data_IF_230827724979
#
_entry.id   IF_230827724979
#
_cell.length_a   1.000
_cell.length_b   1.000
_cell.length_c   1.000
_cell.angle_alpha   90.00
_cell.angle_beta   90.00
_cell.angle_gamma   90.00
#
_symmetry.space_group_name_H-M   'P 1'
#
loop_
_entity.id
_entity.type
_entity.pdbx_description
1 polymer ?
#
# COMPACT_ATOMS: atom_id res chain seq x y z
N UNK A 1 27.20 -45.08 -49.72
CA UNK A 1 27.56 -44.00 -48.97
C UNK A 1 26.67 -42.60 -48.37
N UNK A 2 25.77 -42.67 -49.75
CA UNK A 2 24.72 -41.68 -49.40
C UNK A 2 23.75 -42.39 -48.39
N UNK A 3 23.43 -43.38 -47.95
CA UNK A 3 22.08 -44.16 -47.27
C UNK A 3 22.62 -43.45 -45.62
N UNK A 4 23.60 -43.56 -44.93
CA UNK A 4 23.92 -43.43 -43.66
C UNK A 4 23.58 -41.78 -43.14
N UNK A 5 23.45 -40.68 -44.05
CA UNK A 5 23.07 -40.05 -43.89
C UNK A 5 21.66 -39.36 -43.60
N UNK A 6 21.07 -40.05 -44.49
CA UNK A 6 19.19 -40.20 -44.25
C UNK A 6 18.81 -40.26 -42.68
N UNK A 7 19.49 -41.38 -42.58
CA UNK A 7 18.76 -42.03 -41.13
C UNK A 7 19.09 -40.92 -40.53
N UNK A 8 20.52 -40.39 -40.15
CA UNK A 8 21.09 -39.61 -38.90
C UNK A 8 19.73 -38.23 -38.99
N UNK A 9 19.58 -37.33 -40.22
CA UNK A 9 18.39 -36.27 -40.87
C UNK A 9 16.70 -36.98 -40.18
N UNK A 10 16.48 -38.02 -40.38
CA UNK A 10 15.16 -38.58 -40.26
C UNK A 10 15.21 -38.35 -38.32
N UNK A 11 16.04 -38.95 -37.38
CA UNK A 11 16.22 -39.15 -36.29
C UNK A 11 16.57 -37.77 -35.68
N UNK A 12 16.89 -36.89 -36.19
CA UNK A 12 17.25 -35.64 -35.72
C UNK A 12 15.88 -35.00 -36.17
N UNK A 13 15.35 -35.06 -36.67
CA UNK A 13 13.89 -34.28 -36.95
C UNK A 13 12.98 -35.05 -36.17
N UNK A 14 13.01 -36.26 -35.94
CA UNK A 14 11.88 -36.82 -34.77
C UNK A 14 12.62 -36.09 -33.52
N UNK A 15 13.51 -35.90 -33.18
CA UNK A 15 14.17 -35.47 -31.66
C UNK A 15 13.60 -33.75 -31.67
N UNK A 16 14.00 -33.37 -33.18
CA UNK A 16 13.24 -31.48 -32.84
C UNK A 16 11.89 -31.62 -32.54
N UNK A 17 11.26 -32.38 -33.43
CA UNK A 17 9.59 -32.46 -33.32
C UNK A 17 9.06 -33.03 -32.06
N UNK A 18 9.83 -33.86 -31.21
CA UNK A 18 9.31 -34.38 -30.36
C UNK A 18 9.53 -33.07 -28.77
N UNK A 19 10.67 -32.20 -29.00
CA UNK A 19 11.01 -31.32 -28.19
C UNK A 19 10.05 -30.01 -28.68
N UNK A 20 9.51 -29.74 -29.70
CA UNK A 20 8.85 -28.87 -29.81
C UNK A 20 7.24 -29.23 -29.71
N UNK A 21 6.72 -30.13 -29.66
CA UNK A 21 5.83 -31.17 -28.96
C UNK A 21 5.83 -30.86 -27.33
N UNK A 22 6.75 -30.92 -26.89
CA UNK A 22 6.56 -31.09 -25.69
C UNK A 22 6.94 -29.73 -25.07
N UNK A 23 7.23 -28.32 -25.81
CA UNK A 23 7.26 -27.05 -25.37
C UNK A 23 5.66 -26.30 -25.99
N UNK A 24 5.00 -26.62 -26.63
CA UNK A 24 3.61 -26.51 -27.48
C UNK A 24 2.20 -27.09 -25.84
N UNK A 25 2.61 -28.01 -24.95
CA UNK A 25 1.93 -28.36 -23.94
C UNK A 25 2.06 -27.69 -22.56
N UNK A 26 2.28 -25.99 -22.98
CA UNK A 26 2.31 -24.79 -21.64
C UNK A 26 0.73 -24.63 -21.80
N UNK A 27 -0.01 -25.72 -21.23
CA UNK A 27 -1.58 -25.83 -21.22
C UNK A 27 -1.32 -24.32 -20.27
N UNK A 28 -1.73 -23.18 -21.16
CA UNK A 28 -1.88 -21.67 -20.15
C UNK A 28 -3.21 -21.94 -19.66
N UNK A 29 -3.19 -22.15 -18.42
CA UNK A 29 -4.94 -22.07 -17.51
C UNK A 29 -5.25 -20.73 -17.33
N UNK A 30 -5.99 -20.46 -18.75
CA UNK A 30 -6.85 -18.75 -19.05
C UNK A 30 -7.42 -18.48 -18.07
N UNK A 31 -8.08 -19.08 -17.02
CA UNK A 31 -8.90 -18.84 -15.97
C UNK A 31 -8.23 -18.50 -14.87
N UNK A 32 -7.09 -19.06 -14.91
CA UNK A 32 -6.08 -18.44 -13.72
C UNK A 32 -5.15 -17.66 -13.76
N UNK A 33 -5.15 -17.66 -15.33
CA UNK A 33 -4.77 -16.69 -15.73
C UNK A 33 -5.07 -14.93 -16.37
N UNK A 34 -6.60 -15.03 -15.99
CA UNK A 34 -7.49 -14.14 -16.15
C UNK A 34 -7.80 -13.45 -15.18
N UNK A 35 -8.24 -14.45 -13.72
CA UNK A 35 -7.94 -14.22 -12.53
C UNK A 35 -6.87 -13.29 -11.92
N UNK A 36 -5.13 -13.72 -12.58
CA UNK A 36 -4.33 -13.36 -11.58
C UNK A 36 -4.24 -11.33 -12.30
N UNK A 37 -4.75 -11.20 -13.60
CA UNK A 37 -4.92 -10.31 -14.43
C UNK A 37 -5.59 -9.39 -13.87
N UNK A 38 -6.86 -9.84 -13.45
CA UNK A 38 -7.71 -9.14 -13.07
C UNK A 38 -7.58 -8.73 -11.31
N UNK A 39 -6.85 -9.12 -10.57
CA UNK A 39 -6.09 -9.09 -9.42
C UNK A 39 -5.14 -7.99 -9.49
N UNK A 40 -4.57 -8.01 -10.48
CA UNK A 40 -3.08 -7.33 -10.63
C UNK A 40 -3.68 -6.10 -11.16
N UNK A 41 -5.08 -5.67 -11.71
CA UNK A 41 -5.22 -5.00 -12.47
C UNK A 41 -6.26 -4.09 -11.17
N UNK A 42 -6.94 -4.83 -10.48
CA UNK A 42 -7.74 -4.21 -9.39
C UNK A 42 -6.61 -3.68 -8.33
N UNK A 43 -5.57 -4.41 -8.14
CA UNK A 43 -4.51 -3.59 -7.25
C UNK A 43 -4.05 -2.48 -7.79
N UNK A 44 -3.64 -2.42 -8.91
CA UNK A 44 -3.07 -1.34 -9.91
C UNK A 44 -3.92 0.00 -9.68
N UNK A 45 -5.24 -0.09 -10.09
CA UNK A 45 -6.66 0.92 -9.93
C UNK A 45 -6.75 1.18 -8.23
N UNK A 46 -5.87 0.46 -7.42
CA UNK A 46 -6.75 0.84 -5.99
C UNK A 46 -5.68 1.38 -5.55
N UNK A 47 -4.20 1.34 -5.75
CA UNK A 47 -2.81 1.45 -5.02
C UNK A 47 -2.66 2.81 -5.58
N UNK A 48 -3.26 3.76 -5.99
CA UNK A 48 -2.87 5.43 -6.45
C UNK A 48 -4.27 6.10 -5.88
N UNK A 49 -5.12 6.06 -5.69
CA UNK A 49 -6.15 6.88 -5.12
C UNK A 49 -5.92 7.64 -3.97
N UNK A 50 -4.71 8.10 -3.81
CA UNK A 50 -4.78 9.13 -2.64
C UNK A 50 -6.35 9.95 -2.45
N UNK A 51 -6.22 10.04 -0.86
CA UNK A 51 -7.20 10.28 -0.11
C UNK A 51 -6.89 11.51 0.53
N UNK A 52 -7.98 12.76 0.32
CA UNK A 52 -7.25 14.33 1.54
C UNK A 52 -7.91 13.44 3.10
N UNK A 53 -7.05 14.05 4.11
CA UNK A 53 -6.90 13.52 5.41
C UNK A 53 -8.37 13.84 6.39
N UNK A 54 -9.04 14.41 5.82
CA UNK A 54 -10.36 14.73 6.55
C UNK A 54 -11.48 14.03 5.78
N UNK A 55 -11.16 13.08 4.90
CA UNK A 55 -11.99 11.87 4.40
C UNK A 55 -11.44 10.36 4.95
N UNK A 56 -10.03 10.38 4.85
CA UNK A 56 -9.34 9.52 6.00
C UNK A 56 -9.94 9.30 7.13
N UNK A 57 -10.23 10.70 8.35
CA UNK A 57 -10.55 10.45 9.47
C UNK A 57 -12.01 10.09 9.75
N UNK A 58 -12.65 10.39 8.74
CA UNK A 58 -14.04 9.84 8.48
C UNK A 58 -14.32 8.12 8.47
N UNK A 59 -13.31 7.55 7.51
CA UNK A 59 -13.34 6.18 7.26
C UNK A 59 -12.60 5.33 7.67
N UNK A 60 -11.45 6.14 8.40
CA UNK A 60 -10.57 5.15 9.03
C UNK A 60 -10.05 5.51 10.26
N UNK A 61 -9.83 6.63 10.40
CA UNK A 61 -8.96 7.44 11.23
C UNK A 61 -10.19 7.50 12.85
N UNK A 62 -11.56 6.97 12.67
CA UNK A 62 -11.80 7.65 13.83
C UNK A 62 -12.59 8.86 14.20
N UNK A 63 -12.51 9.12 13.64
CA UNK A 63 -13.23 10.62 13.66
C UNK A 63 -11.93 11.57 14.18
N UNK A 64 -10.75 11.02 14.39
CA UNK A 64 -9.88 11.43 15.05
C UNK A 64 -9.44 12.51 14.78
N UNK A 65 -8.74 14.19 16.03
CA UNK A 65 -8.77 15.43 14.87
C UNK A 65 -7.00 15.30 14.26
N UNK A 66 -6.77 16.08 13.45
CA UNK A 66 -5.21 16.41 12.88
C UNK A 66 -4.29 16.59 14.08
N UNK A 67 -4.96 17.36 15.10
CA UNK A 67 -3.77 17.38 16.09
C UNK A 67 -3.75 16.27 16.77
N UNK A 68 -4.79 15.60 17.43
CA UNK A 68 -5.16 13.86 17.63
C UNK A 68 -3.86 13.29 16.73
N UNK A 69 -3.95 12.83 15.11
CA UNK A 69 -3.41 12.14 14.56
C UNK A 69 -2.06 12.54 14.91
N UNK A 70 -1.02 13.81 14.56
CA UNK A 70 -0.11 14.31 14.72
C UNK A 70 0.42 13.46 16.26
N UNK A 71 -0.16 14.18 17.09
CA UNK A 71 0.44 13.90 18.47
C UNK A 71 0.35 11.94 18.81
N UNK A 72 -0.60 11.22 18.34
CA UNK A 72 -0.60 10.13 18.71
C UNK A 72 -0.15 8.78 17.65
N UNK A 73 -0.25 9.43 16.18
CA UNK A 73 0.12 8.76 15.26
C UNK A 73 1.39 8.93 14.77
N UNK A 74 1.71 10.14 14.31
CA UNK A 74 2.89 10.68 13.33
C UNK A 74 4.12 10.51 14.47
N UNK A 75 4.35 11.21 15.68
CA UNK A 75 4.92 11.37 16.49
C UNK A 75 5.53 9.97 17.49
N UNK A 76 5.40 8.88 17.54
CA UNK A 76 5.43 7.20 17.81
C UNK A 76 5.82 6.43 16.88
N UNK A 77 5.05 6.89 15.37
CA UNK A 77 4.90 6.15 14.20
C UNK A 77 5.31 6.66 13.13
N UNK A 78 6.16 7.62 13.38
CA UNK A 78 6.18 8.73 11.73
C UNK A 78 7.16 7.88 10.97
N UNK A 79 8.60 7.17 10.82
CA UNK A 79 8.81 6.50 10.47
C UNK A 79 8.57 5.27 9.48
N UNK A 80 7.12 4.77 10.12
CA UNK A 80 6.59 3.54 9.90
C UNK A 80 5.41 4.06 8.71
N UNK A 81 4.93 5.43 9.05
CA UNK A 81 3.20 5.74 8.08
C UNK A 81 3.94 7.26 7.30
N UNK A 82 4.98 7.56 7.42
CA UNK A 82 5.19 8.50 6.51
C UNK A 82 6.01 8.36 5.57
N UNK A 83 5.42 9.24 3.66
CA UNK A 83 5.73 8.65 2.79
C UNK A 83 7.43 9.15 2.65
N UNK A 84 7.94 10.42 3.26
CA UNK A 84 9.24 10.79 3.24
C UNK A 84 9.83 10.20 4.62
N UNK A 85 9.58 9.17 5.34
CA UNK A 85 10.30 7.90 5.95
C UNK A 85 11.12 7.04 4.72
N UNK A 86 9.91 6.99 3.80
CA UNK A 86 10.29 5.72 2.45
C UNK A 86 10.22 4.40 2.73
N UNK A 87 9.06 3.90 4.30
CA UNK A 87 8.73 3.29 4.85
C UNK A 87 7.69 2.05 3.34
N UNK A 88 7.98 0.91 3.04
CA UNK A 88 6.60 0.54 2.56
C UNK A 88 5.80 0.65 3.02
N UNK A 89 5.65 0.36 4.72
CA UNK A 89 3.95 0.52 5.09
C UNK A 89 3.65 2.05 5.36
N UNK A 90 4.18 3.30 4.56
CA UNK A 90 3.96 4.66 4.40
C UNK A 90 2.68 4.66 3.92
N UNK A 91 1.89 5.60 4.29
CA UNK A 91 0.57 6.01 3.88
C UNK A 91 0.16 7.10 4.03
N UNK A 92 0.94 8.05 4.84
CA UNK A 92 0.20 9.84 4.40
C UNK A 92 1.33 10.11 4.75
N UNK A 93 1.41 11.40 3.46
CA UNK A 93 2.78 12.49 3.85
C UNK A 93 2.56 13.24 4.83
N UNK A 94 3.92 13.57 5.36
CA UNK A 94 4.23 14.47 6.28
C UNK A 94 3.00 15.82 6.99
N UNK A 95 2.83 16.11 7.63
CA UNK A 95 1.49 17.52 7.92
C UNK A 95 2.48 18.30 8.43
N UNK A 96 2.78 19.04 7.43
CA UNK A 96 4.09 20.14 7.98
C UNK A 96 3.20 21.68 7.46
N UNK A 97 3.24 22.06 8.14
CA UNK A 97 2.55 23.92 8.32
C UNK A 97 1.63 24.24 7.88
N UNK A 98 1.25 25.17 7.83
CA UNK A 98 -0.14 25.94 7.59
C UNK A 98 -0.09 25.80 5.89
N UNK A 99 -1.14 25.35 5.32
CA UNK A 99 -1.50 25.22 4.11
C UNK A 99 -1.07 23.92 2.99
N UNK A 100 -0.34 23.23 3.78
CA UNK A 100 -0.12 21.85 3.28
C UNK A 100 -1.16 20.59 3.82
N UNK A 101 -2.02 20.10 2.35
CA UNK A 101 -2.97 19.52 2.39
C UNK A 101 -2.20 18.03 1.98
N UNK A 102 -2.57 17.08 3.30
CA UNK A 102 -2.23 15.96 3.57
C UNK A 102 -3.33 14.80 3.02
N UNK A 103 -2.41 13.89 2.59
CA UNK A 103 -3.52 13.03 1.40
C UNK A 103 -2.94 11.85 2.15
N UNK A 104 -3.63 10.59 1.97
CA UNK A 104 -3.78 9.38 2.69
C UNK A 104 -3.71 8.30 1.75
N UNK A 105 -2.92 7.27 1.90
CA UNK A 105 -2.87 5.90 1.18
C UNK A 105 -4.70 5.00 1.95
N UNK A 106 -5.63 5.03 1.29
CA UNK A 106 -6.59 4.34 2.00
C UNK A 106 -6.29 2.91 2.00
N UNK A 107 -6.02 2.29 1.38
CA UNK A 107 -5.50 0.66 1.39
C UNK A 107 -4.25 0.50 2.71
N UNK A 108 -3.44 1.45 2.73
CA UNK A 108 -2.17 1.05 3.45
C UNK A 108 -2.31 1.43 4.44
N UNK A 109 -3.28 2.25 4.34
CA UNK A 109 -3.93 2.82 6.08
C UNK A 109 -4.74 1.81 6.53
N UNK A 110 -5.46 1.67 6.18
CA UNK A 110 -6.50 0.40 6.85
C UNK A 110 -5.63 -0.51 7.26
N UNK A 111 -4.74 -1.22 6.62
CA UNK A 111 -3.88 -2.35 6.93
C UNK A 111 -3.69 -2.11 7.72
N UNK A 112 -2.74 -0.62 8.03
CA UNK A 112 -1.69 -0.42 9.02
C UNK A 112 -2.61 0.01 10.32
N UNK A 113 -3.72 0.56 10.63
CA UNK A 113 -4.56 0.78 11.55
C UNK A 113 -5.14 -0.81 12.08
N UNK A 114 -5.40 -1.46 11.36
CA UNK A 114 -6.11 -2.85 11.82
C UNK A 114 -4.94 -3.62 12.57
N UNK A 115 -3.72 -3.38 11.84
CA UNK A 115 -2.91 -3.88 12.80
C UNK A 115 -2.19 -3.87 13.97
N UNK A 116 -2.53 -2.38 14.04
CA UNK A 116 -2.05 -1.68 15.34
C UNK A 116 -3.01 -1.17 16.08
N UNK A 117 -4.03 -2.04 15.97
CA UNK A 117 -5.69 -1.91 16.52
C UNK A 117 -6.00 -1.77 18.08
N UNK A 118 -4.52 -2.23 18.47
CA UNK A 118 -4.67 -2.99 20.03
C UNK A 118 -3.47 -2.57 20.82
N UNK A 119 -2.64 -1.92 20.15
CA UNK A 119 -1.74 -0.54 20.50
C UNK A 119 -2.14 0.50 20.57
N UNK A 120 -2.82 1.03 19.82
CA UNK A 120 -3.64 2.73 19.92
C UNK A 120 -5.04 2.76 20.66
N UNK A 121 -4.70 3.50 21.61
CA UNK A 121 -5.65 3.84 22.54
C UNK A 121 -6.75 5.04 21.48
N UNK A 122 -7.43 4.77 20.96
CA UNK A 122 -8.25 5.28 20.35
C UNK A 122 -9.23 6.29 21.06
N UNK A 123 -8.87 6.07 22.29
CA UNK A 123 -9.88 7.16 23.21
C UNK A 123 -9.11 8.05 24.12
N UNK A 124 -7.70 7.84 24.16
CA UNK A 124 -6.78 9.09 24.37
C UNK A 124 -7.59 10.48 24.52
N UNK A 125 -7.29 11.44 24.90
CA UNK A 125 -8.09 12.88 25.24
C UNK A 125 -7.55 13.28 23.91
N UNK A 126 -8.13 14.62 23.18
CA UNK A 126 -7.25 15.71 22.27
C UNK A 126 -6.16 15.96 23.15
N UNK A 127 -5.17 16.56 22.33
CA UNK A 127 -4.12 17.56 22.51
C UNK A 127 -4.49 18.52 23.46
N UNK A 128 -5.43 19.56 23.16
CA UNK A 128 -6.31 20.34 23.39
C UNK A 128 -6.24 20.77 24.76
N UNK A 129 -7.45 19.36 25.18
CA UNK A 129 -7.42 19.34 26.30
C UNK A 129 -6.94 19.20 27.34
N UNK A 130 -5.56 18.43 27.01
CA UNK A 130 -4.46 18.36 27.81
C UNK A 130 -3.77 19.37 28.32
N UNK A 131 -3.35 20.32 27.37
CA UNK A 131 -2.88 21.65 27.66
C UNK A 131 -3.67 22.61 28.38
N UNK A 132 -5.48 22.32 28.35
CA UNK A 132 -6.22 23.03 29.15
C UNK A 132 -6.18 22.86 30.43
N UNK A 133 -6.04 21.61 30.55
CA UNK A 133 -5.98 20.70 32.15
C UNK A 133 -4.69 21.13 32.40
N UNK A 134 -3.55 21.29 31.55
CA UNK A 134 -2.12 21.37 32.60
C UNK A 134 -1.65 23.15 32.35
N UNK A 135 -3.14 24.07 32.07
CA UNK A 135 -2.94 25.29 32.62
C UNK A 135 -2.43 26.27 31.70
N UNK A 136 -1.88 25.53 30.50
CA UNK A 136 -1.41 25.90 29.28
C UNK A 136 -2.54 26.33 28.13
N UNK A 137 -3.13 27.39 28.45
CA UNK A 137 -4.03 27.83 27.49
C UNK A 137 -3.23 28.98 26.47
N UNK A 138 -3.49 29.05 25.23
CA UNK A 138 -2.81 29.13 23.94
C UNK A 138 -3.08 30.82 24.52
N UNK A 139 -2.11 31.87 24.88
CA UNK A 139 -1.81 33.20 24.69
C UNK A 139 -2.75 33.60 23.14
N UNK A 140 -3.96 33.82 23.35
CA UNK A 140 -4.33 34.93 22.30
C UNK A 140 -3.43 36.27 22.67
N UNK A 141 -2.49 36.62 21.23
CA UNK A 141 -1.96 38.24 21.20
C UNK A 141 -3.09 38.12 20.58
N UNK A 142 -3.93 39.25 20.99
CA UNK A 142 -4.79 40.53 20.69
C UNK A 142 -3.73 41.46 20.25
N UNK A 143 -3.75 41.52 19.12
CA UNK A 143 -3.15 42.52 18.38
C UNK A 143 -4.42 43.96 18.18
#
# INVERSE_FOLDING_TARGET
MYYIKSIEYSQLFRKANKMLNNSTKLEIDYDKLATLVSDKLAQKLTTHRLIPLHQARVEILHRKSPEWIKHYLVKPYGDEILFERGANTAWMNEPSGTGHRVYVDPIKATKWVKAHESEIDWRSPEPITLRRAAGLSPQIKRN
#
